data_IF_837434007543
#
_entry.id   IF_837434007543
#
_cell.length_a   1.000
_cell.length_b   1.000
_cell.length_c   1.000
_cell.angle_alpha   90.00
_cell.angle_beta   90.00
_cell.angle_gamma   90.00
#
_symmetry.space_group_name_H-M   'P 1'
#
loop_
_entity.id
_entity.type
_entity.pdbx_description
1 polymer ?
#
# COMPACT_ATOMS: atom_id res chain seq x y z
N UNK A 1 10.53 -7.65 18.09
CA UNK A 1 9.94 -6.78 16.30
C UNK A 1 11.40 -5.81 16.17
N UNK A 2 11.13 -5.47 14.31
CA UNK A 2 11.59 -4.74 13.70
C UNK A 2 12.14 -3.35 14.53
N UNK A 3 11.16 -2.90 14.99
CA UNK A 3 10.33 -1.40 15.64
C UNK A 3 11.20 -1.81 16.83
N UNK A 4 10.80 -2.78 17.44
CA UNK A 4 11.80 -2.66 18.63
C UNK A 4 13.20 -2.06 18.77
N UNK A 5 13.72 -3.06 17.74
CA UNK A 5 15.19 -3.48 17.47
C UNK A 5 15.44 -1.76 16.96
N UNK A 6 14.95 -1.41 16.08
CA UNK A 6 15.08 0.64 15.61
C UNK A 6 15.08 1.30 16.73
N UNK A 7 13.98 1.02 17.85
CA UNK A 7 13.88 2.01 19.34
C UNK A 7 15.22 1.85 19.95
N UNK A 8 15.30 0.50 20.23
CA UNK A 8 16.71 0.05 21.07
C UNK A 8 18.09 0.68 20.45
N UNK A 9 18.62 0.45 19.12
CA UNK A 9 19.48 1.17 18.41
C UNK A 9 19.33 3.09 18.17
N UNK A 10 18.25 3.54 19.04
CA UNK A 10 17.58 5.11 18.22
C UNK A 10 17.31 5.58 19.46
N UNK A 11 17.70 5.19 20.88
CA UNK A 11 17.53 5.54 22.41
C UNK A 11 16.76 6.89 22.47
N UNK A 12 18.29 7.68 21.99
CA UNK A 12 18.28 8.90 22.38
C UNK A 12 16.77 9.99 21.25
N UNK A 13 16.47 9.17 20.55
CA UNK A 13 15.23 9.85 19.07
C UNK A 13 13.60 9.42 19.19
N UNK A 14 14.19 7.77 19.47
CA UNK A 14 12.66 7.49 19.48
C UNK A 14 12.49 6.56 20.55
N UNK A 15 10.77 6.56 20.84
CA UNK A 15 10.57 6.11 22.05
C UNK A 15 9.40 5.13 21.35
N UNK A 16 9.40 3.84 22.10
CA UNK A 16 7.91 2.48 21.56
C UNK A 16 7.08 2.83 22.54
N UNK A 17 5.86 2.95 22.39
CA UNK A 17 4.81 2.81 23.48
C UNK A 17 5.04 3.51 24.64
N UNK A 18 5.76 5.14 24.53
CA UNK A 18 5.94 5.74 25.84
C UNK A 18 4.65 6.41 26.40
N UNK A 19 4.32 6.23 28.29
CA UNK A 19 3.33 6.73 28.62
C UNK A 19 3.14 8.07 28.21
N UNK A 20 1.64 8.66 29.01
CA UNK A 20 1.33 9.94 28.60
C UNK A 20 2.78 10.92 29.10
N UNK A 21 2.92 10.36 30.45
CA UNK A 21 4.15 11.52 31.51
C UNK A 21 5.26 11.35 30.67
N UNK A 22 5.57 10.48 30.09
CA UNK A 22 6.96 10.33 29.62
C UNK A 22 7.36 11.41 27.81
N UNK A 23 6.05 11.13 27.45
CA UNK A 23 5.47 12.24 26.29
C UNK A 23 5.77 13.60 26.23
N UNK A 24 4.90 13.70 27.72
CA UNK A 24 4.72 15.35 28.24
C UNK A 24 6.24 15.86 28.83
N UNK A 25 6.52 14.95 29.31
CA UNK A 25 7.98 15.08 29.77
C UNK A 25 9.61 15.39 28.51
N UNK A 26 8.97 14.99 27.98
CA UNK A 26 10.23 14.53 26.43
C UNK A 26 9.79 16.08 25.41
N UNK A 27 8.64 16.52 25.66
CA UNK A 27 7.78 17.34 24.93
C UNK A 27 7.83 16.87 23.68
N UNK A 28 7.37 15.45 23.35
CA UNK A 28 7.53 14.94 22.17
C UNK A 28 6.28 15.63 21.30
N UNK A 29 6.59 15.89 19.92
CA UNK A 29 5.77 16.23 18.62
C UNK A 29 5.79 15.66 17.42
N UNK A 30 6.46 14.35 17.14
CA UNK A 30 6.38 13.32 15.78
C UNK A 30 6.15 12.02 16.52
N UNK A 31 4.78 11.60 15.82
CA UNK A 31 4.13 10.60 16.29
C UNK A 31 3.97 9.67 14.65
N UNK A 32 4.44 8.22 14.81
CA UNK A 32 4.83 7.74 13.60
C UNK A 32 4.34 6.21 13.97
N UNK A 33 2.89 6.88 13.03
CA UNK A 33 2.10 5.33 12.91
C UNK A 33 2.64 4.62 11.86
N UNK A 34 3.09 3.03 11.99
CA UNK A 34 3.41 2.05 11.07
C UNK A 34 2.60 0.91 11.10
N UNK A 35 2.34 0.62 9.49
CA UNK A 35 1.76 0.07 9.06
C UNK A 35 2.47 -1.05 8.33
N UNK A 36 2.17 -2.68 7.77
CA UNK A 36 2.76 -3.33 6.64
C UNK A 36 1.88 -2.74 4.81
N UNK A 37 0.59 -2.73 5.47
CA UNK A 37 -0.83 -2.27 3.74
C UNK A 37 -1.98 -1.37 5.00
N UNK A 38 -2.16 -0.14 4.21
CA UNK A 38 -3.46 0.64 4.15
C UNK A 38 -4.00 0.29 3.32
N UNK A 39 -5.29 -0.66 3.45
CA UNK A 39 -6.18 -0.59 2.73
C UNK A 39 -7.21 0.29 2.76
N UNK A 40 -8.21 0.24 3.43
CA UNK A 40 -9.58 1.30 3.75
C UNK A 40 -8.70 2.43 4.64
N UNK A 41 -8.29 2.39 4.96
CA UNK A 41 -7.54 3.49 6.31
C UNK A 41 -8.23 3.37 7.09
N UNK A 42 -9.44 2.70 7.42
CA UNK A 42 -9.95 2.89 8.84
C UNK A 42 -9.38 2.34 9.71
N UNK A 43 -8.77 1.60 10.26
CA UNK A 43 -7.21 0.86 11.67
C UNK A 43 -7.17 2.42 12.00
N UNK A 44 -6.50 2.96 10.63
CA UNK A 44 -5.68 4.19 10.97
C UNK A 44 -6.43 5.59 11.61
N UNK A 45 -7.42 5.35 11.22
CA UNK A 45 -8.35 6.78 11.51
C UNK A 45 -9.28 6.49 12.68
N UNK A 46 -9.75 5.10 13.04
CA UNK A 46 -10.02 4.50 14.03
C UNK A 46 -8.74 4.97 15.46
N UNK A 47 -7.64 4.42 15.73
CA UNK A 47 -6.47 4.80 16.10
C UNK A 47 -6.29 5.94 16.59
N UNK A 48 -5.92 7.10 15.38
CA UNK A 48 -6.30 8.66 15.65
C UNK A 48 -7.32 9.26 16.67
N UNK A 49 -8.42 8.73 15.96
CA UNK A 49 -9.34 9.35 16.71
C UNK A 49 -9.48 9.08 18.10
N UNK A 50 -8.74 7.35 18.70
CA UNK A 50 -8.64 7.31 19.60
C UNK A 50 -8.32 8.15 20.95
N UNK A 51 -6.88 8.05 20.26
CA UNK A 51 -5.66 8.90 20.47
C UNK A 51 -6.27 10.51 20.99
N UNK A 52 -7.46 11.30 19.93
CA UNK A 52 -7.85 12.27 20.48
C UNK A 52 -9.14 12.54 21.73
N UNK A 53 -9.26 11.10 21.27
CA UNK A 53 -10.65 11.72 23.14
C UNK A 53 -9.69 11.78 23.99
N UNK A 54 -8.41 11.97 23.91
CA UNK A 54 -7.65 12.07 25.67
C UNK A 54 -7.25 13.20 25.26
N UNK A 55 -7.65 14.51 26.72
CA UNK A 55 -7.66 15.61 26.34
C UNK A 55 -6.58 16.21 26.49
N UNK A 56 -5.47 15.85 26.49
CA UNK A 56 -3.93 16.53 26.53
C UNK A 56 -4.31 16.12 25.08
N UNK A 57 -4.03 14.96 23.70
CA UNK A 57 -3.40 15.29 22.62
C UNK A 57 -4.40 15.89 22.11
N UNK A 58 -5.63 15.94 22.23
CA UNK A 58 -6.46 16.85 21.68
C UNK A 58 -6.07 18.24 21.98
N UNK A 59 -5.87 18.95 23.12
CA UNK A 59 -4.94 19.70 23.01
C UNK A 59 -4.15 20.50 22.07
N UNK A 60 -3.01 19.64 22.34
CA UNK A 60 -2.07 19.75 21.31
C UNK A 60 -2.05 19.58 19.93
N UNK A 61 -3.00 18.81 19.74
CA UNK A 61 -3.48 18.65 18.37
C UNK A 61 -3.99 20.23 17.87
N UNK A 62 -5.14 20.68 18.62
CA UNK A 62 -5.92 21.83 18.57
C UNK A 62 -4.97 23.34 18.37
N UNK A 63 -3.79 23.03 19.26
CA UNK A 63 -2.81 24.27 19.56
C UNK A 63 -1.68 23.39 18.17
N UNK A 64 -2.14 22.53 17.13
CA UNK A 64 -1.35 22.54 15.95
C UNK A 64 0.04 22.00 16.17
N UNK A 65 0.57 21.69 18.06
CA UNK A 65 1.74 21.29 18.37
C UNK A 65 2.17 19.68 17.39
N UNK A 66 1.63 18.90 17.75
CA UNK A 66 2.30 17.45 16.95
C UNK A 66 1.57 17.39 15.72
N UNK A 67 2.52 16.88 14.80
CA UNK A 67 2.31 15.87 13.44
C UNK A 67 2.09 14.58 13.73
N UNK A 68 1.60 13.93 12.45
CA UNK A 68 1.36 12.12 12.85
C UNK A 68 1.96 11.80 11.33
N UNK A 69 2.81 11.21 11.31
CA UNK A 69 3.49 10.27 10.05
C UNK A 69 2.93 8.87 10.28
N UNK A 70 2.34 8.58 8.96
CA UNK A 70 1.36 7.39 8.67
C UNK A 70 3.14 6.68 7.70
N UNK A 71 3.46 5.89 8.31
CA UNK A 71 4.30 4.65 7.04
C UNK A 71 3.67 3.54 7.12
N UNK A 72 3.89 3.11 5.51
CA UNK A 72 3.31 1.91 5.24
C UNK A 72 4.67 1.21 4.02
N UNK A 73 4.38 0.16 3.83
CA UNK A 73 4.95 -0.34 2.44
C UNK A 73 4.36 0.36 1.96
N UNK A 74 3.05 -0.20 2.15
CA UNK A 74 1.90 -0.48 0.95
C UNK A 74 0.44 0.25 1.02
N UNK A 75 0.32 1.25 0.51
CA UNK A 75 -0.90 2.02 0.88
C UNK A 75 -1.86 1.96 -0.41
N UNK A 76 -3.46 2.29 -0.48
CA UNK A 76 -4.33 2.14 -1.49
C UNK A 76 -4.57 3.73 -1.45
N UNK A 77 -4.46 4.11 -2.58
CA UNK A 77 -4.32 5.80 -3.30
C UNK A 77 -5.39 6.29 -2.27
N UNK A 78 -6.75 6.08 -2.47
CA UNK A 78 -8.19 6.56 -2.08
C UNK A 78 -8.00 6.16 -0.26
N UNK A 79 -7.04 5.85 0.72
CA UNK A 79 -6.79 5.73 1.98
C UNK A 79 -6.90 6.94 2.73
N UNK A 80 -5.66 7.46 2.00
CA UNK A 80 -5.50 8.99 2.36
C UNK A 80 -5.92 9.85 2.55
N UNK A 81 -7.12 9.88 1.37
CA UNK A 81 -8.47 10.92 1.58
C UNK A 81 -9.29 10.32 2.56
N UNK A 82 -9.88 9.23 2.49
CA UNK A 82 -10.67 8.58 3.65
C UNK A 82 -10.04 8.13 4.93
N UNK A 83 -8.60 8.84 5.29
CA UNK A 83 -8.07 9.20 6.75
C UNK A 83 -8.51 10.37 7.14
N UNK A 84 -8.03 11.06 6.60
CA UNK A 84 -8.08 12.56 6.77
C UNK A 84 -9.46 12.97 7.15
N UNK A 85 -10.57 12.51 6.19
CA UNK A 85 -11.97 13.02 6.36
C UNK A 85 -12.59 12.31 7.41
N UNK A 86 -12.21 11.26 7.80
CA UNK A 86 -12.71 10.15 8.94
C UNK A 86 -12.12 10.70 10.77
N UNK A 87 -11.29 11.42 10.72
CA UNK A 87 -10.38 12.24 11.49
C UNK A 87 -11.56 12.97 12.03
N UNK A 88 -11.40 13.14 13.83
CA UNK A 88 -12.43 13.88 14.48
C UNK A 88 -12.28 15.17 14.05
N UNK A 89 -13.44 15.91 14.07
CA UNK A 89 -12.96 17.75 14.14
C UNK A 89 -14.59 18.55 13.44
N UNK A 90 -14.53 19.48 13.70
CA UNK A 90 -15.80 20.15 12.98
C UNK A 90 -14.85 19.91 11.39
N UNK A 91 -15.71 19.94 10.41
CA UNK A 91 -15.06 20.30 9.60
C UNK A 91 -15.14 21.65 8.92
N UNK A 92 -14.66 22.64 9.81
CA UNK A 92 -14.47 23.89 9.43
C UNK A 92 -12.54 24.41 8.37
N UNK A 93 -12.68 25.40 7.67
CA UNK A 93 -11.43 25.64 6.87
C UNK A 93 -10.29 25.74 7.46
N UNK A 94 -9.82 25.83 9.20
CA UNK A 94 -8.97 25.58 10.08
C UNK A 94 -8.57 24.01 10.47
N UNK A 95 -9.70 23.16 10.78
CA UNK A 95 -9.40 21.85 10.95
C UNK A 95 -9.05 21.27 9.84
N UNK A 96 -9.39 21.74 8.54
CA UNK A 96 -8.88 21.15 6.66
C UNK A 96 -8.01 21.28 6.69
N UNK A 97 -7.40 22.63 6.97
CA UNK A 97 -5.75 22.99 6.75
C UNK A 97 -4.76 21.98 7.70
N UNK A 98 -5.19 22.28 9.35
CA UNK A 98 -4.35 21.42 10.11
C UNK A 98 -4.24 20.03 9.55
N UNK A 99 -5.48 19.20 9.08
CA UNK A 99 -5.11 17.75 8.60
C UNK A 99 -4.46 17.82 7.52
N UNK A 100 -4.60 18.25 6.59
CA UNK A 100 -3.65 18.17 5.73
C UNK A 100 -2.11 18.60 5.39
N UNK A 101 -1.78 19.63 6.67
CA UNK A 101 -0.63 19.79 6.97
C UNK A 101 0.22 19.31 8.16
N UNK A 102 -0.56 18.60 8.87
CA UNK A 102 -0.17 18.20 10.22
C UNK A 102 -0.38 16.37 10.36
N UNK A 103 -0.73 15.71 9.30
CA UNK A 103 -0.54 14.37 8.65
C UNK A 103 0.21 14.26 7.46
N UNK A 104 1.26 12.84 7.47
CA UNK A 104 1.93 12.98 6.51
C UNK A 104 1.80 11.60 6.62
N UNK A 105 1.86 10.97 4.77
CA UNK A 105 1.89 10.00 4.13
C UNK A 105 3.52 9.43 4.24
N UNK A 106 3.44 8.63 4.41
CA UNK A 106 5.10 8.12 3.52
C UNK A 106 4.47 6.28 3.57
N UNK A 107 4.64 6.17 2.08
CA UNK A 107 4.89 4.58 1.53
C UNK A 107 5.44 4.28 0.32
N UNK A 108 6.20 3.20 0.37
CA UNK A 108 6.93 2.59 -0.90
C UNK A 108 6.32 2.64 -2.01
N UNK A 109 4.82 1.55 -1.67
CA UNK A 109 4.17 1.68 -3.03
C UNK A 109 2.97 1.96 -2.67
N UNK A 110 2.19 3.24 -3.43
CA UNK A 110 1.20 3.86 -3.76
C UNK A 110 0.39 3.01 -4.97
N UNK A 111 -0.94 2.53 -4.28
CA UNK A 111 -1.74 1.57 -5.78
C UNK A 111 -2.93 2.13 -5.52
N UNK A 112 -3.14 2.07 -7.04
CA UNK A 112 -5.07 2.49 -7.43
C UNK A 112 -5.42 1.05 -8.01
N UNK A 113 -6.96 1.11 -8.13
CA UNK A 113 -7.84 0.36 -8.54
C UNK A 113 -7.49 -0.08 -10.37
N UNK A 114 -7.22 0.79 -11.44
CA UNK A 114 -6.58 0.23 -12.71
C UNK A 114 -4.93 -0.23 -12.37
N UNK A 115 -4.22 -0.50 -11.24
CA UNK A 115 -2.74 -1.32 -10.65
C UNK A 115 -3.72 -2.34 -10.39
N UNK A 116 -4.48 -2.81 -9.62
CA UNK A 116 -4.95 -3.74 -9.18
C UNK A 116 -5.56 -4.60 -10.32
N UNK A 117 -6.94 -4.20 -11.47
CA UNK A 117 -7.03 -4.96 -12.59
C UNK A 117 -6.42 -5.03 -13.40
N UNK A 118 -5.35 -4.10 -13.74
CA UNK A 118 -3.99 -4.73 -14.71
C UNK A 118 -3.61 -5.93 -14.34
N UNK A 119 -3.07 -6.34 -12.85
CA UNK A 119 -2.35 -7.18 -12.33
C UNK A 119 -3.00 -8.47 -12.51
N UNK A 120 -4.45 -8.55 -12.20
CA UNK A 120 -5.57 -9.33 -12.34
C UNK A 120 -5.88 -9.54 -13.71
N UNK A 121 -5.70 -9.02 -14.92
CA UNK A 121 -5.62 -8.83 -16.13
C UNK A 121 -7.30 -9.34 -16.77
N UNK A 122 -7.13 -10.41 -17.64
CA UNK A 122 -8.89 -10.98 -18.20
C UNK A 122 -9.58 -11.47 -17.03
N UNK A 123 -8.43 -12.03 -15.84
CA UNK A 123 -9.09 -12.89 -14.66
C UNK A 123 -10.35 -11.69 -13.97
N UNK A 124 -9.94 -10.04 -14.01
CA UNK A 124 -9.82 -9.64 -13.08
C UNK A 124 -11.91 -9.59 -12.73
N UNK A 125 -12.49 -9.23 -14.02
CA UNK A 125 -13.96 -9.14 -13.86
C UNK A 125 -14.74 -10.61 -13.17
N UNK A 126 -14.45 -11.64 -13.60
CA UNK A 126 -14.67 -13.14 -13.04
C UNK A 126 -14.43 -13.81 -11.60
N UNK A 127 -13.14 -12.91 -11.63
CA UNK A 127 -12.31 -13.18 -9.89
C UNK A 127 -14.18 -12.12 -8.62
N UNK A 128 -13.84 -10.87 -9.24
CA UNK A 128 -15.48 -10.77 -9.10
C UNK A 128 -16.31 -11.07 -8.33
N UNK A 129 -17.12 -11.20 -9.68
CA UNK A 129 -17.97 -12.04 -9.35
C UNK A 129 -18.22 -13.54 -8.57
N UNK A 130 -17.19 -14.38 -8.97
CA UNK A 130 -16.62 -15.59 -8.40
C UNK A 130 -16.85 -15.27 -6.56
N UNK A 131 -15.63 -13.93 -6.14
CA UNK A 131 -15.56 -13.82 -5.16
C UNK A 131 -17.17 -13.41 -4.31
N UNK A 132 -18.26 -12.43 -5.12
CA UNK A 132 -19.01 -11.85 -3.92
C UNK A 132 -20.43 -13.15 -4.49
N UNK A 133 -20.36 -13.81 -5.18
CA UNK A 133 -21.19 -15.18 -5.08
C UNK A 133 -20.41 -16.12 -4.02
N UNK A 134 -19.53 -15.89 -3.38
CA UNK A 134 -19.08 -17.00 -2.19
C UNK A 134 -20.06 -16.70 -1.18
N UNK A 135 -21.22 -17.45 -1.14
CA UNK A 135 -22.47 -16.80 0.17
C UNK A 135 -21.51 -17.29 1.77
N UNK A 136 -20.32 -18.25 2.14
CA UNK A 136 -19.74 -18.72 3.16
C UNK A 136 -18.63 -17.52 3.58
N UNK A 137 -18.41 -16.80 2.88
CA UNK A 137 -17.74 -15.53 3.33
C UNK A 137 -18.39 -14.28 3.27
N UNK A 138 -18.52 -13.86 4.62
CA UNK A 138 -19.12 -12.52 4.99
C UNK A 138 -19.14 -11.37 3.97
N UNK A 139 -20.54 -10.74 3.66
CA UNK A 139 -19.77 -9.53 2.35
C UNK A 139 -19.45 -8.99 2.33
N UNK A 140 -19.07 -8.35 3.77
CA UNK A 140 -17.67 -7.13 4.07
C UNK A 140 -16.39 -7.47 4.24
N UNK A 141 -15.81 -9.17 3.54
CA UNK A 141 -15.20 -9.60 3.47
C UNK A 141 -15.00 -10.43 2.33
N UNK A 142 -15.61 -10.35 1.00
CA UNK A 142 -15.53 -10.96 -0.15
C UNK A 142 -14.89 -10.29 -1.01
N UNK A 143 -14.70 -9.05 -1.28
CA UNK A 143 -13.73 -8.36 -2.24
C UNK A 143 -12.29 -7.53 -1.42
N UNK A 144 -12.44 -7.90 0.16
CA UNK A 144 -11.56 -7.69 1.28
C UNK A 144 -12.00 -6.46 1.80
N UNK A 145 -11.73 -5.97 2.88
CA UNK A 145 -11.99 -4.72 3.52
C UNK A 145 -12.06 -3.48 2.98
N UNK A 146 -13.22 -2.87 2.79
CA UNK A 146 -13.11 -1.59 1.62
C UNK A 146 -13.44 -1.75 0.42
N UNK A 147 -13.72 -3.03 -0.03
CA UNK A 147 -14.11 -3.63 -1.06
C UNK A 147 -12.78 -2.89 -2.27
N UNK A 148 -11.18 -3.19 -1.90
CA UNK A 148 -9.88 -2.83 -1.94
C UNK A 148 -9.86 -4.13 -3.61
N UNK A 149 -9.84 -4.81 -2.86
CA UNK A 149 -9.64 -5.85 -4.25
C UNK A 149 -8.02 -6.23 -4.24
N UNK A 150 -7.55 -5.93 -3.10
CA UNK A 150 -6.04 -5.75 -3.37
C UNK A 150 -5.67 -7.42 -3.83
N UNK A 151 -4.01 -7.37 -4.41
CA UNK A 151 -3.46 -8.91 -5.07
C UNK A 151 -2.64 -8.73 -3.91
N UNK A 152 -2.21 -7.79 -2.79
CA UNK A 152 -0.68 -7.67 -2.18
C UNK A 152 -0.46 -8.89 -1.17
N UNK A 153 0.20 -9.79 -1.10
CA UNK A 153 0.68 -10.95 0.03
C UNK A 153 2.04 -10.35 0.42
N UNK A 154 1.79 -10.57 1.85
CA UNK A 154 3.34 -10.01 2.32
C UNK A 154 4.08 -11.54 2.76
N UNK A 155 5.32 -11.66 2.79
CA UNK A 155 6.14 -12.94 3.39
C UNK A 155 5.00 -13.27 4.77
N UNK A 156 5.14 -12.57 5.82
CA UNK A 156 4.57 -12.80 7.29
C UNK A 156 3.07 -12.67 7.46
N UNK A 157 2.29 -12.12 6.54
CA UNK A 157 0.47 -12.34 6.20
C UNK A 157 0.05 -11.62 5.55
N UNK A 158 -1.15 -12.17 5.55
CA UNK A 158 -2.31 -11.59 3.88
C UNK A 158 -3.00 -10.44 4.66
N UNK A 159 -2.84 -9.27 4.08
CA UNK A 159 -3.21 -7.94 4.43
C UNK A 159 -5.12 -8.31 4.32
N UNK A 160 -6.19 -7.93 5.03
CA UNK A 160 -7.07 -7.91 5.08
C UNK A 160 -7.94 -7.70 3.80
N UNK A 161 -7.43 -6.32 3.37
CA UNK A 161 -7.73 -5.90 2.04
C UNK A 161 -8.06 -6.76 0.73
N UNK A 162 -7.06 -8.13 0.74
CA UNK A 162 -7.43 -8.87 0.20
C UNK A 162 -8.38 -9.44 -0.14
N UNK A 163 -9.18 -10.13 -0.80
CA UNK A 163 -10.42 -10.99 -1.77
C UNK A 163 -10.27 -11.91 0.16
N UNK A 164 -11.75 -11.88 0.55
CA UNK A 164 -11.85 -12.91 1.74
C UNK A 164 -11.51 -14.65 1.19
N UNK A 165 -11.46 -15.16 0.26
CA UNK A 165 -11.24 -16.37 -0.54
C UNK A 165 -9.97 -16.78 -0.05
N UNK A 166 -9.24 -15.71 -0.07
CA UNK A 166 -7.71 -16.16 0.53
C UNK A 166 -7.24 -16.66 1.82
N UNK A 167 -8.20 -15.64 2.30
CA UNK A 167 -7.84 -15.88 4.21
C UNK A 167 -8.65 -16.13 5.08
N UNK A 168 -10.49 -15.55 4.94
CA UNK A 168 -11.83 -15.71 5.55
C UNK A 168 -12.35 -16.61 5.88
N UNK A 169 -12.29 -16.88 7.30
CA UNK A 169 -13.05 -18.29 7.86
C UNK A 169 -14.26 -17.86 8.13
N UNK A 170 -15.14 -18.46 8.22
CA UNK A 170 -16.23 -18.35 8.95
C UNK A 170 -16.56 -19.33 9.84
N UNK A 171 -16.95 -19.07 10.97
CA UNK A 171 -16.90 -20.05 12.35
C UNK A 171 -18.73 -20.54 11.44
N UNK A 172 -17.94 -22.15 12.08
CA UNK A 172 -19.12 -23.28 11.65
C UNK A 172 -19.28 -23.64 10.03
N UNK A 173 -18.39 -23.07 9.15
CA UNK A 173 -18.49 -22.91 7.64
C UNK A 173 -17.36 -23.93 6.94
N UNK A 174 -18.50 -24.92 6.12
CA UNK A 174 -17.07 -25.95 5.70
C UNK A 174 -16.23 -25.25 4.75
N UNK A 175 -15.90 -23.55 4.64
CA UNK A 175 -15.14 -23.39 3.94
C UNK A 175 -13.63 -23.45 4.47
N UNK A 176 -12.52 -23.87 3.72
CA UNK A 176 -11.54 -23.75 4.57
C UNK A 176 -10.69 -22.80 3.30
N UNK A 177 -10.19 -21.23 3.81
CA UNK A 177 -9.49 -20.46 2.86
C UNK A 177 -8.27 -21.26 2.81
N UNK A 178 -7.25 -20.25 1.92
CA UNK A 178 -6.21 -21.08 1.09
C UNK A 178 -5.33 -20.50 2.29
N UNK A 179 -5.27 -19.44 2.89
CA UNK A 179 -4.22 -18.95 3.84
C UNK A 179 -4.84 -18.44 5.13
N UNK A 180 -5.35 -19.35 5.88
CA UNK A 180 -6.46 -19.31 7.54
C UNK A 180 -5.49 -18.70 7.81
N UNK A 181 -6.38 -17.69 9.26
CA UNK A 181 -5.86 -16.81 9.90
C UNK A 181 -5.10 -15.76 9.31
N UNK A 182 -5.19 -15.51 7.94
CA UNK A 182 -3.77 -13.96 7.25
C UNK A 182 -2.29 -14.82 7.48
N UNK A 183 -2.30 -16.41 8.27
CA UNK A 183 -0.74 -16.72 7.72
C UNK A 183 -0.38 -16.94 6.30
N UNK A 184 0.43 -17.19 6.06
CA UNK A 184 1.01 -17.72 4.66
C UNK A 184 2.02 -19.30 5.37
N UNK A 185 1.31 -19.64 4.41
CA UNK A 185 1.73 -21.43 4.54
C UNK A 185 3.31 -21.16 4.14
N UNK A 186 4.07 -22.27 4.57
CA UNK A 186 5.47 -22.52 4.69
C UNK A 186 6.00 -22.91 3.60
N UNK A 187 4.61 -24.04 3.03
CA UNK A 187 5.22 -24.37 1.38
C UNK A 187 5.22 -23.69 0.43
N UNK A 188 4.01 -22.76 0.49
CA UNK A 188 4.32 -21.42 -0.33
C UNK A 188 5.78 -20.72 -0.68
N UNK A 189 6.17 -20.34 1.07
CA UNK A 189 7.45 -19.52 1.33
C UNK A 189 8.31 -20.64 0.53
N UNK A 190 8.75 -21.42 0.66
CA UNK A 190 9.60 -22.43 0.15
C UNK A 190 9.73 -22.57 -1.65
N UNK A 191 8.80 -22.24 -1.57
CA UNK A 191 8.09 -22.62 -3.40
C UNK A 191 8.89 -21.31 -3.79
N UNK A 192 8.27 -20.33 -3.14
CA UNK A 192 8.58 -19.14 -3.89
C UNK A 192 10.94 -18.68 -4.04
N UNK A 193 10.63 -18.92 -2.43
CA UNK A 193 12.66 -19.12 -2.37
C UNK A 193 13.30 -19.70 -3.19
N UNK A 194 12.91 -21.08 -3.32
CA UNK A 194 13.24 -22.32 -4.40
C UNK A 194 13.00 -21.59 -6.42
N UNK A 195 12.46 -20.96 -6.37
CA UNK A 195 12.08 -20.61 -7.40
C UNK A 195 12.83 -18.61 -7.47
N UNK A 196 13.49 -18.30 -6.90
CA UNK A 196 13.85 -16.60 -6.58
C UNK A 196 14.93 -16.95 -7.94
N UNK A 197 15.36 -18.02 -8.35
CA UNK A 197 16.01 -17.97 -9.23
C UNK A 197 15.94 -18.01 -10.53
N UNK A 198 14.29 -18.07 -10.62
CA UNK A 198 13.54 -18.30 -12.02
C UNK A 198 13.17 -17.23 -11.75
N UNK A 199 11.93 -16.96 -10.97
CA UNK A 199 10.91 -15.77 -10.99
C UNK A 199 11.56 -14.56 -10.80
N UNK A 200 12.73 -14.26 -10.73
CA UNK A 200 13.41 -12.79 -10.64
C UNK A 200 13.46 -12.49 -12.75
N UNK A 201 13.66 -13.51 -13.22
CA UNK A 201 13.96 -13.71 -14.46
C UNK A 201 12.62 -14.17 -15.63
N UNK A 202 11.46 -14.41 -15.16
CA UNK A 202 10.81 -15.14 -16.37
C UNK A 202 9.51 -14.14 -15.70
N UNK A 203 8.93 -13.18 -15.27
CA UNK A 203 7.92 -12.79 -15.19
C UNK A 203 7.23 -12.16 -16.45
N UNK A 204 6.40 -12.13 -17.46
CA UNK A 204 6.20 -11.58 -18.32
C UNK A 204 5.90 -9.77 -18.26
N UNK A 205 5.40 -9.56 -17.08
CA UNK A 205 5.16 -8.22 -16.44
C UNK A 205 6.66 -7.61 -16.10
N UNK A 206 7.82 -8.28 -15.29
CA UNK A 206 9.08 -8.03 -15.38
C UNK A 206 10.02 -7.54 -16.91
N UNK A 207 9.66 -8.23 -17.84
CA UNK A 207 9.90 -8.23 -19.38
C UNK A 207 9.51 -7.11 -20.04
N UNK A 208 8.07 -7.04 -19.73
CA UNK A 208 7.04 -6.05 -20.25
C UNK A 208 7.52 -4.12 -19.81
N UNK A 209 7.83 -4.28 -18.38
CA UNK A 209 8.32 -2.86 -17.93
C UNK A 209 9.43 -2.95 -18.05
N UNK A 210 10.64 -3.70 -18.35
CA UNK A 210 12.09 -3.14 -18.68
C UNK A 210 12.07 -2.93 -20.34
N UNK A 211 10.99 -3.62 -21.45
CA UNK A 211 10.95 -3.65 -22.26
C UNK A 211 10.44 -1.58 -22.50
N UNK A 212 9.40 -1.35 -21.69
CA UNK A 212 9.13 0.22 -21.53
C UNK A 212 10.10 0.71 -21.22
N UNK A 213 10.69 0.20 -20.40
CA UNK A 213 11.67 1.34 -19.75
C UNK A 213 12.91 1.51 -21.03
N UNK A 214 13.32 0.76 -21.70
CA UNK A 214 14.31 0.52 -22.89
C UNK A 214 13.02 1.45 -23.76
N UNK A 215 12.18 1.68 -23.89
CA UNK A 215 11.43 2.33 -25.61
C UNK A 215 11.53 3.34 -24.60
N UNK A 216 11.29 3.99 -23.91
CA UNK A 216 11.24 5.36 -22.93
C UNK A 216 12.97 5.67 -23.03
N UNK A 217 13.80 5.03 -22.51
CA UNK A 217 15.14 5.73 -22.87
C UNK A 217 15.32 5.95 -23.99
N UNK A 218 14.96 5.46 -25.18
CA UNK A 218 14.92 5.51 -26.64
C UNK A 218 14.05 6.97 -27.46
N UNK A 219 13.19 7.49 -26.21
CA UNK A 219 12.77 8.76 -26.35
C UNK A 219 11.05 8.36 -27.14
N UNK A 220 10.28 7.15 -26.77
CA UNK A 220 9.50 6.42 -27.03
C UNK A 220 8.62 6.60 -25.70
N UNK A 221 7.76 7.92 -25.25
CA UNK A 221 6.85 8.01 -24.39
C UNK A 221 5.49 8.52 -24.57
N UNK A 222 4.84 8.19 -25.76
CA UNK A 222 3.50 8.34 -26.22
C UNK A 222 2.86 7.20 -25.65
N UNK A 223 1.86 7.35 -25.30
CA UNK A 223 1.19 5.75 -24.96
C UNK A 223 0.99 5.09 -26.27
N UNK A 224 0.31 5.45 -27.01
CA UNK A 224 -0.09 5.03 -28.83
C UNK A 224 0.96 4.47 -29.05
N UNK A 225 2.48 5.07 -29.26
CA UNK A 225 3.80 4.15 -29.82
C UNK A 225 4.24 3.08 -29.28
N UNK A 226 3.99 3.62 -27.72
CA UNK A 226 4.76 2.99 -26.51
C UNK A 226 3.81 1.43 -26.92
N UNK A 227 2.19 1.53 -26.92
CA UNK A 227 1.08 0.15 -27.11
C UNK A 227 1.67 -0.55 -28.45
N UNK A 228 2.12 0.00 -29.39
CA UNK A 228 2.42 -0.37 -30.77
C UNK A 228 3.55 -0.84 -30.69
N UNK A 229 4.83 -0.54 -29.72
CA UNK A 229 6.11 -1.43 -29.59
C UNK A 229 5.84 -2.49 -29.00
N UNK A 230 5.15 -2.29 -28.20
CA UNK A 230 5.01 -3.79 -26.69
C UNK A 230 4.05 -4.46 -27.59
N UNK A 231 3.30 -4.69 -28.68
CA UNK A 231 2.18 -5.04 -29.13
C UNK A 231 0.91 -5.31 -28.27
N UNK A 232 0.56 -3.73 -27.59
CA UNK A 232 -0.40 -3.68 -26.76
C UNK A 232 -1.63 -3.02 -26.56
N UNK A 233 -2.52 -2.69 -26.15
CA UNK A 233 -3.59 -1.79 -26.18
C UNK A 233 -3.20 -0.29 -25.83
N UNK A 234 -3.41 0.51 -26.07
CA UNK A 234 -3.01 1.83 -25.69
C UNK A 234 -3.70 2.48 -24.17
N UNK A 235 -4.61 1.68 -23.97
CA UNK A 235 -5.39 1.66 -22.03
C UNK A 235 -4.27 0.98 -21.64
N UNK A 236 -3.81 0.30 -21.96
CA UNK A 236 -2.39 -0.91 -20.94
C UNK A 236 -1.12 0.04 -21.11
N UNK A 237 -1.03 0.47 -21.95
CA UNK A 237 0.37 1.69 -22.56
C UNK A 237 -0.03 2.55 -21.45
N UNK A 238 -1.17 3.40 -21.42
CA UNK A 238 -1.07 4.58 -20.28
C UNK A 238 -1.13 4.31 -18.78
N UNK A 239 -1.80 2.86 -18.74
CA UNK A 239 -1.59 2.37 -17.23
C UNK A 239 -0.12 1.97 -16.57
N UNK A 240 0.69 1.31 -17.78
CA UNK A 240 1.99 1.40 -17.38
C UNK A 240 2.87 2.80 -17.56
N UNK A 241 2.44 3.42 -18.22
CA UNK A 241 3.63 4.48 -17.84
C UNK A 241 3.01 5.78 -16.21
N UNK A 242 1.93 5.21 -16.20
CA UNK A 242 1.21 6.03 -14.68
C UNK A 242 1.91 4.83 -14.14
N UNK A 243 2.23 3.37 -13.88
CA UNK A 243 2.56 2.84 -12.79
C UNK A 243 4.18 3.14 -12.67
N UNK A 244 4.81 3.25 -14.10
CA UNK A 244 6.15 3.73 -14.34
C UNK A 244 6.24 5.06 -13.41
N UNK A 245 5.85 5.96 -13.45
CA UNK A 245 5.55 7.45 -12.48
C UNK A 245 5.48 6.84 -11.20
N UNK A 246 4.32 6.14 -10.80
CA UNK A 246 4.04 5.79 -9.28
C UNK A 246 5.38 5.19 -8.55
N UNK A 247 5.64 4.49 -9.10
CA UNK A 247 7.23 3.55 -8.90
C UNK A 247 8.32 4.47 -8.84
N UNK A 248 8.43 5.86 -9.34
CA UNK A 248 9.65 6.58 -9.01
C UNK A 248 10.15 6.73 -10.42
N UNK A 249 10.16 5.51 -11.30
CA UNK A 249 11.19 5.15 -12.42
C UNK A 249 10.99 6.14 -13.51
N UNK A 250 10.11 6.67 -14.01
CA UNK A 250 10.23 8.18 -14.52
C UNK A 250 9.69 9.00 -13.86
N UNK A 251 9.48 10.44 -14.35
CA UNK A 251 9.40 11.92 -13.73
C UNK A 251 7.89 12.03 -14.75
N UNK A 252 6.84 12.95 -14.09
CA UNK A 252 5.84 13.76 -15.15
C UNK A 252 6.29 13.64 -16.49
N UNK A 253 7.13 13.88 -16.76
CA UNK A 253 7.33 14.33 -18.26
C UNK A 253 7.68 12.86 -18.89
N UNK A 254 7.26 11.96 -18.31
CA UNK A 254 7.70 10.37 -18.81
C UNK A 254 9.41 10.05 -19.27
N UNK A 255 10.24 10.65 -18.67
CA UNK A 255 11.89 10.68 -19.10
C UNK A 255 12.24 9.99 -17.30
N UNK A 256 13.13 9.27 -17.80
CA UNK A 256 13.73 8.36 -16.50
C UNK A 256 13.94 8.84 -15.78
N UNK A 257 14.16 8.67 -14.10
CA UNK A 257 14.55 9.32 -13.20
C UNK A 257 15.74 8.94 -13.16
N UNK A 258 16.75 9.02 -11.74
CA UNK A 258 17.75 8.25 -11.54
C UNK A 258 17.87 6.70 -11.33
N UNK A 259 16.65 6.51 -10.34
CA UNK A 259 16.34 5.15 -10.02
C UNK A 259 16.32 4.26 -11.41
N UNK A 260 15.11 5.08 -12.04
CA UNK A 260 15.10 4.51 -13.61
C UNK A 260 16.02 4.14 -14.81
N UNK A 261 17.28 4.86 -14.35
CA UNK A 261 18.44 4.44 -15.19
C UNK A 261 19.13 3.54 -14.45
N UNK A 262 18.97 3.33 -12.90
CA UNK A 262 20.28 2.60 -12.65
C UNK A 262 19.10 0.75 -13.07
N UNK A 263 18.15 0.44 -12.93
CA UNK A 263 16.99 -0.14 -13.73
C UNK A 263 17.57 -0.58 -14.83
N UNK A 264 17.50 0.09 -15.88
CA UNK A 264 18.25 0.32 -16.80
C UNK A 264 19.89 -0.29 -17.18
N UNK A 265 20.68 0.25 -16.81
CA UNK A 265 21.84 0.03 -16.35
C UNK A 265 22.04 -1.28 -15.75
N UNK A 266 21.51 -2.05 -14.56
CA UNK A 266 22.06 -3.11 -14.12
C UNK A 266 21.32 -4.16 -14.98
N UNK A 267 20.86 -3.83 -16.13
CA UNK A 267 20.29 -5.40 -16.97
C UNK A 267 21.32 -5.17 -18.53
N UNK A 268 22.26 -4.10 -18.74
CA UNK A 268 22.45 -4.15 -19.99
C UNK A 268 24.01 -4.46 -19.82
N UNK A 269 24.48 -5.22 -18.57
CA UNK A 269 25.60 -5.72 -18.36
C UNK A 269 25.81 -7.46 -18.81
#
# INVERSE_FOLDING_TARGET
SLIANLVRTNKDRLLDHPSLDKLKSNKVRQYILIDDSIGSGERISKFINSMLKHPTFLSWWNLGWINIHIVSFSRFHEAEKKIITNIRGKDNAKQKIRKSSKIKFHSELVYHQNWIKSRWGENYEPLIEFCQAQKQIPPKKRLGYGDVFSNLIFYHSVPNNTPGIIWAKKSKSKWEPLMPNRTVPTWLIELLENNNDKIITTSKLSNELLNAIMLIKKGIRNPTSLAQRLNTDTQYAKNLLEHLKMTGLINEHSRLTSRGLDIFHQKNI
#
